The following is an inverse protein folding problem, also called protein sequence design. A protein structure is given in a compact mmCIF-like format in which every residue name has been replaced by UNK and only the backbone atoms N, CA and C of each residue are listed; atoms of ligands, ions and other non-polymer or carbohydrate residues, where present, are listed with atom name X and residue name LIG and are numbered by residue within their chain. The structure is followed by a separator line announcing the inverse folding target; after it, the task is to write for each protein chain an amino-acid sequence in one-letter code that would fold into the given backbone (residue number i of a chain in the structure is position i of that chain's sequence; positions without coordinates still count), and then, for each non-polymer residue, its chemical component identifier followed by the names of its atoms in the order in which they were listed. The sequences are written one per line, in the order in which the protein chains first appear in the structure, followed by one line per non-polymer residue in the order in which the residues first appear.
data_IF_159698789513
#
_entry.id   IF_159698789513
#
_cell.length_a   1.000
_cell.length_b   1.000
_cell.length_c   1.000
_cell.angle_alpha   90.00
_cell.angle_beta   90.00
_cell.angle_gamma   90.00
#
_symmetry.space_group_name_H-M   'P 1'
#
loop_
_entity.id
_entity.type
_entity.pdbx_description
1 polymer ?
#
# COMPACT_ATOMS: atom_id res chain seq x y z
N UNK A 1 -0.84 1.34 16.36
CA UNK A 1 -1.26 0.70 15.14
C UNK A 1 -1.73 -0.43 15.27
N UNK A 2 -0.90 -1.15 15.15
CA UNK A 2 -0.68 -3.25 15.09
C UNK A 2 -1.66 -3.68 16.10
N UNK A 3 -1.66 -2.92 17.57
CA UNK A 3 -3.01 -3.49 18.53
C UNK A 3 -4.29 -2.92 17.69
N UNK A 4 -4.11 -1.58 17.05
CA UNK A 4 -5.80 -1.67 16.67
C UNK A 4 -6.03 -2.38 15.82
N UNK A 5 -5.13 -2.97 15.15
CA UNK A 5 -5.78 -3.83 13.65
C UNK A 5 -6.17 -5.28 14.00
N UNK A 6 -5.03 -6.04 14.95
CA UNK A 6 -4.90 -7.17 15.82
C UNK A 6 -6.51 -7.20 16.75
N UNK A 7 -6.74 -6.05 17.03
CA UNK A 7 -8.51 -5.53 17.93
C UNK A 7 -9.65 -5.82 16.77
N UNK A 8 -9.46 -5.28 15.22
CA UNK A 8 -10.25 -5.01 14.29
C UNK A 8 -10.91 -5.86 13.62
N UNK A 9 -10.00 -6.87 13.49
CA UNK A 9 -9.52 -7.96 12.18
C UNK A 9 -9.89 -9.33 13.16
N UNK A 10 -11.02 -10.17 13.08
CA UNK A 10 -10.80 -11.69 14.04
C UNK A 10 -10.34 -12.81 13.79
N UNK A 11 -9.68 -12.71 12.54
CA UNK A 11 -8.74 -13.59 12.65
C UNK A 11 -7.80 -13.31 12.85
N UNK A 12 -6.87 -12.29 13.15
CA UNK A 12 -5.71 -11.69 13.83
C UNK A 12 -6.11 -11.79 15.86
N UNK A 13 -6.98 -11.06 15.99
CA UNK A 13 -7.72 -11.56 17.33
C UNK A 13 -7.99 -12.80 17.68
N UNK A 14 -7.85 -13.75 17.25
CA UNK A 14 -7.81 -15.38 17.26
C UNK A 14 -6.14 -15.66 17.85
N UNK A 15 -5.60 -15.02 16.93
CA UNK A 15 -4.17 -15.54 17.20
C UNK A 15 -3.19 -15.02 17.70
N UNK A 16 -4.21 -14.05 18.53
CA UNK A 16 -3.00 -13.01 19.43
C UNK A 16 -3.91 -13.51 21.05
N UNK A 17 -3.98 -14.86 21.58
CA UNK A 17 -4.10 -15.10 22.91
C UNK A 17 -4.02 -13.78 24.37
N UNK A 18 -2.81 -13.16 23.92
CA UNK A 18 -2.33 -12.27 24.52
C UNK A 18 -2.84 -10.48 24.98
N UNK A 19 -3.87 -10.51 23.73
CA UNK A 19 -4.12 -9.63 23.78
C UNK A 19 -5.12 -8.82 25.02
N UNK A 20 -4.76 -7.39 25.19
CA UNK A 20 -5.44 -7.11 26.03
C UNK A 20 -4.53 -7.32 27.83
N UNK A 21 -3.79 -8.15 27.48
CA UNK A 21 -2.92 -8.32 28.76
C UNK A 21 -1.44 -7.77 28.66
N UNK A 22 -0.74 -8.07 29.80
CA UNK A 22 0.79 -7.76 29.85
C UNK A 22 1.27 -9.22 29.76
N UNK A 23 1.92 -9.89 28.20
CA UNK A 23 2.62 -10.53 28.52
C UNK A 23 3.79 -10.90 27.29
N UNK A 24 4.72 -11.70 27.99
CA UNK A 24 5.97 -11.76 27.22
C UNK A 24 5.82 -11.63 25.15
N UNK A 25 4.87 -12.04 25.31
CA UNK A 25 4.68 -12.56 23.22
C UNK A 25 4.03 -11.10 22.88
N UNK A 26 3.92 -10.49 24.20
CA UNK A 26 3.12 -9.17 23.41
C UNK A 26 4.26 -7.38 23.81
N UNK A 27 5.25 -7.29 23.21
CA UNK A 27 6.03 -6.37 23.32
C UNK A 27 5.82 -5.28 22.12
N UNK A 28 6.48 -4.27 22.70
CA UNK A 28 5.82 -3.30 21.68
C UNK A 28 7.17 -3.40 20.41
N UNK A 29 8.09 -4.36 20.09
CA UNK A 29 8.52 -4.15 19.04
C UNK A 29 8.65 -5.97 18.54
N UNK A 30 8.06 -6.74 19.27
CA UNK A 30 7.74 -8.10 18.95
C UNK A 30 6.25 -8.75 19.43
N UNK A 31 5.82 -9.53 18.38
CA UNK A 31 4.21 -10.13 18.34
C UNK A 31 4.49 -11.88 17.89
N UNK A 32 4.51 -12.51 18.83
CA UNK A 32 4.21 -14.20 18.71
C UNK A 32 3.07 -14.57 19.24
N UNK A 33 2.32 -15.10 17.78
CA UNK A 33 1.01 -15.28 17.33
C UNK A 33 0.94 -16.66 17.68
N UNK A 34 -0.47 -17.43 18.10
CA UNK A 34 -0.94 -18.90 18.24
C UNK A 34 -0.46 -19.76 17.71
N UNK A 35 0.03 -19.41 16.56
CA UNK A 35 0.36 -19.91 15.56
C UNK A 35 1.91 -20.00 15.20
N UNK A 36 2.52 -19.75 16.08
CA UNK A 36 4.12 -19.42 16.27
C UNK A 36 5.14 -18.47 14.94
N UNK A 37 4.20 -17.82 14.41
CA UNK A 37 4.53 -16.96 13.86
C UNK A 37 4.84 -15.73 14.87
N UNK A 38 5.91 -14.92 14.03
CA UNK A 38 6.81 -13.59 15.06
C UNK A 38 6.47 -12.95 13.88
N UNK A 39 5.88 -11.03 14.65
CA UNK A 39 6.10 -9.95 14.00
C UNK A 39 7.01 -9.27 14.20
N UNK A 40 8.20 -8.93 14.06
CA UNK A 40 9.06 -7.85 14.82
C UNK A 40 8.79 -6.59 13.89
N UNK A 41 8.90 -5.57 14.86
CA UNK A 41 8.83 -4.36 14.79
C UNK A 41 10.12 -3.54 14.60
N UNK A 42 10.26 -2.59 13.66
CA UNK A 42 11.69 -2.32 14.34
C UNK A 42 12.05 -1.18 12.83
N UNK A 43 12.54 -0.12 13.54
CA UNK A 43 12.69 0.95 13.56
C UNK A 43 14.26 1.34 11.97
N UNK A 44 14.08 1.98 11.22
CA UNK A 44 14.90 2.20 9.73
C UNK A 44 16.09 1.97 9.99
N UNK A 45 16.78 2.94 11.01
CA UNK A 45 17.75 3.83 11.21
C UNK A 45 18.73 3.02 11.56
N UNK A 46 19.02 1.96 12.52
CA UNK A 46 19.84 1.24 12.77
C UNK A 46 20.35 -0.29 12.25
N UNK A 47 21.45 0.00 12.17
CA UNK A 47 22.14 -1.16 11.41
C UNK A 47 22.10 -2.32 12.33
N UNK A 48 21.90 -1.92 13.01
CA UNK A 48 21.32 -3.61 13.86
C UNK A 48 20.75 -4.08 14.18
N UNK A 49 19.48 -3.40 13.58
CA UNK A 49 17.77 -3.79 13.24
C UNK A 49 17.83 -4.68 12.31
N UNK A 50 18.25 -4.72 11.44
CA UNK A 50 18.63 -5.78 10.11
C UNK A 50 19.31 -7.24 10.49
N UNK A 51 20.26 -7.19 11.46
CA UNK A 51 20.71 -8.32 12.23
C UNK A 51 19.85 -9.40 12.83
N UNK A 52 20.81 -10.19 12.95
CA UNK A 52 20.28 -11.57 14.28
C UNK A 52 18.41 -12.23 13.86
N UNK A 53 17.93 -12.08 13.15
CA UNK A 53 16.40 -12.29 12.65
C UNK A 53 16.44 -12.62 11.08
N UNK A 54 16.17 -14.26 11.03
CA UNK A 54 15.63 -14.67 9.69
C UNK A 54 14.24 -14.07 9.21
N UNK A 55 13.80 -13.77 8.51
CA UNK A 55 12.21 -13.68 8.03
C UNK A 55 11.87 -14.58 6.69
N UNK A 56 10.37 -14.86 6.73
CA UNK A 56 9.90 -15.24 5.72
C UNK A 56 9.48 -14.29 4.67
N UNK A 57 9.11 -12.71 4.96
CA UNK A 57 8.11 -11.50 4.80
C UNK A 57 9.01 -9.93 5.27
N UNK A 58 9.63 -9.43 4.73
CA UNK A 58 10.29 -8.22 5.09
C UNK A 58 9.43 -7.10 4.47
N UNK A 59 8.77 -5.93 5.10
CA UNK A 59 7.68 -4.98 4.94
C UNK A 59 8.67 -3.77 5.32
N UNK A 60 8.43 -2.71 4.50
CA UNK A 60 9.36 -1.77 4.52
C UNK A 60 7.99 -0.57 4.60
N UNK A 61 7.50 0.05 5.67
CA UNK A 61 6.88 1.07 5.80
C UNK A 61 7.32 2.85 5.67
N UNK A 62 6.65 3.94 5.03
CA UNK A 62 7.12 4.36 4.52
C UNK A 62 8.94 4.90 4.27
N UNK A 63 9.20 4.09 3.16
CA UNK A 63 10.40 3.62 2.48
C UNK A 63 11.31 4.80 2.21
N UNK A 64 10.24 5.98 1.64
CA UNK A 64 10.95 7.26 1.13
C UNK A 64 11.23 7.96 2.26
N UNK A 65 11.55 7.69 3.84
CA UNK A 65 11.90 8.27 4.89
C UNK A 65 12.74 7.42 5.59
N UNK A 66 13.28 6.43 4.87
CA UNK A 66 14.66 5.63 5.46
C UNK A 66 15.33 6.27 4.54
N UNK A 67 16.93 6.22 5.78
CA UNK A 67 18.41 7.17 5.27
C UNK A 67 19.14 5.88 4.00
N UNK A 68 19.14 6.21 2.61
CA UNK A 68 19.77 5.85 1.47
C UNK A 68 21.16 5.10 2.05
N UNK A 69 21.72 5.28 3.32
CA UNK A 69 22.62 4.43 4.02
C UNK A 69 22.61 4.24 5.05
N UNK A 70 22.31 3.03 5.78
CA UNK A 70 22.46 2.54 7.35
C UNK A 70 23.54 2.79 8.13
N UNK A 71 23.95 3.48 8.31
CA UNK A 71 25.18 3.81 9.76
C UNK A 71 26.32 3.06 8.32
N UNK A 72 26.81 3.50 7.45
CA UNK A 72 27.92 2.81 6.43
C UNK A 72 27.73 1.33 5.94
N UNK A 73 26.27 1.17 6.52
CA UNK A 73 26.50 -0.81 6.04
C UNK A 73 25.76 -0.66 4.45
N UNK A 74 24.97 -0.24 3.79
CA UNK A 74 24.17 0.01 2.46
C UNK A 74 23.02 0.57 2.79
N UNK A 75 22.37 0.02 1.69
CA UNK A 75 20.76 0.43 1.16
C UNK A 75 19.91 -0.19 2.45
N UNK A 76 18.69 -0.13 2.94
CA UNK A 76 17.96 -0.95 3.89
C UNK A 76 17.31 -1.58 3.21
N UNK A 77 16.92 -1.83 2.01
CA UNK A 77 16.23 -2.56 1.39
C UNK A 77 17.48 -4.02 1.21
N UNK A 78 18.49 -3.71 0.88
CA UNK A 78 19.20 -5.00 0.52
C UNK A 78 19.64 -5.55 1.79
N UNK A 79 19.59 -4.78 3.11
CA UNK A 79 20.18 -5.11 4.21
C UNK A 79 19.34 -6.10 4.92
N UNK A 80 17.38 -5.70 4.64
CA UNK A 80 16.40 -6.13 5.18
C UNK A 80 16.22 -7.12 4.18
N UNK A 81 16.08 -7.14 2.62
CA UNK A 81 16.26 -8.51 2.05
C UNK A 81 17.02 -10.01 2.05
N UNK A 82 18.25 -9.65 2.72
CA UNK A 82 19.41 -10.64 2.99
C UNK A 82 18.95 -11.97 3.88
N UNK A 83 17.85 -10.85 4.74
CA UNK A 83 16.64 -11.60 6.17
C UNK A 83 16.08 -12.73 5.29
N UNK A 84 15.97 -12.79 3.94
CA UNK A 84 14.86 -14.15 2.99
C UNK A 84 15.97 -15.06 2.81
N UNK A 85 17.21 -14.93 2.37
CA UNK A 85 17.49 -15.82 2.24
C UNK A 85 17.68 -17.13 2.35
N UNK A 86 16.83 -17.43 3.69
CA UNK A 86 16.18 -19.08 3.79
C UNK A 86 15.05 -19.16 3.78
N UNK A 87 14.17 -18.38 3.43
CA UNK A 87 12.52 -18.25 3.05
C UNK A 87 12.66 -19.10 2.09
N UNK A 88 11.25 -19.84 2.17
CA UNK A 88 10.56 -20.93 0.83
C UNK A 88 9.94 -20.27 -0.09
N UNK A 89 9.13 -19.24 0.38
CA UNK A 89 8.49 -17.84 -0.08
C UNK A 89 8.97 -16.30 0.51
N UNK A 90 10.14 -16.11 -0.55
CA UNK A 90 10.13 -15.00 -0.04
C UNK A 90 9.72 -13.89 -0.64
N UNK A 91 9.13 -12.62 0.93
CA UNK A 91 8.46 -11.46 -0.33
C UNK A 91 9.01 -9.95 0.60
N UNK A 92 9.22 -9.44 -0.46
CA UNK A 92 9.74 -8.45 0.09
C UNK A 92 8.75 -6.78 -0.68
N UNK A 93 8.27 -6.13 0.78
CA UNK A 93 6.61 -5.07 0.39
C UNK A 93 7.47 -3.75 1.01
N UNK A 94 7.25 -3.22 -0.05
CA UNK A 94 7.58 -1.69 0.22
C UNK A 94 6.67 -0.92 -0.09
N UNK A 95 6.11 -0.24 1.04
CA UNK A 95 4.83 1.17 0.39
C UNK A 95 5.66 2.14 1.08
N UNK A 96 5.13 3.32 0.38
CA UNK A 96 5.74 4.58 0.83
C UNK A 96 4.66 5.57 0.14
N UNK A 97 4.68 7.09 0.32
CA UNK A 97 4.64 7.92 -0.27
C UNK A 97 5.77 8.19 -1.11
N UNK A 98 5.49 8.71 -2.48
CA UNK A 98 6.74 9.16 -2.80
C UNK A 98 8.00 10.59 -2.15
N UNK A 99 8.56 10.64 -2.68
CA UNK A 99 9.37 11.66 -1.57
C UNK A 99 10.03 13.12 -3.00
N UNK A 100 10.98 13.42 -3.08
CA UNK A 100 11.97 14.10 -4.05
C UNK A 100 12.33 13.33 -5.22
N UNK A 101 12.13 13.63 -6.49
CA UNK A 101 12.72 12.90 -7.53
C UNK A 101 13.99 13.19 -7.59
N UNK A 102 14.63 11.99 -7.99
CA UNK A 102 15.68 11.37 -8.07
C UNK A 102 16.72 11.19 -6.95
N UNK A 103 15.87 11.16 -5.54
CA UNK A 103 16.72 10.71 -4.27
C UNK A 103 15.16 9.81 -3.67
N UNK A 104 14.80 9.20 -3.70
CA UNK A 104 13.35 8.69 -3.24
C UNK A 104 13.43 7.25 -3.87
N UNK A 105 13.64 6.30 -2.49
CA UNK A 105 14.10 5.12 -2.72
C UNK A 105 12.28 4.20 -3.09
N UNK A 106 11.47 4.61 -2.65
CA UNK A 106 9.95 3.95 -3.20
C UNK A 106 9.79 4.52 -4.89
N UNK A 107 10.62 5.61 -5.58
CA UNK A 107 10.18 5.97 -6.76
C UNK A 107 11.53 4.87 -7.71
N UNK A 108 12.64 4.26 -7.21
CA UNK A 108 13.63 4.11 -7.43
C UNK A 108 13.43 2.27 -7.76
N UNK A 109 12.34 1.70 -6.33
CA UNK A 109 12.16 0.45 -6.37
C UNK A 109 10.85 0.37 -7.30
N UNK A 110 9.76 1.53 -7.64
CA UNK A 110 8.92 1.01 -8.52
C UNK A 110 9.50 1.40 -10.38
N UNK A 111 10.59 2.30 -10.82
CA UNK A 111 11.20 1.92 -12.18
C UNK A 111 11.73 0.67 -11.86
N UNK A 112 12.60 0.10 -11.25
CA UNK A 112 12.98 -1.21 -11.21
C UNK A 112 12.06 -2.40 -11.46
N UNK A 113 11.05 -2.17 -11.36
CA UNK A 113 9.91 -2.99 -11.21
C UNK A 113 9.18 -3.47 -12.71
N UNK A 114 9.56 -4.89 -13.18
CA UNK A 114 8.96 -5.29 -14.62
C UNK A 114 7.54 -4.82 -14.80
N UNK A 115 6.80 -4.46 -13.64
CA UNK A 115 5.52 -4.64 -13.56
C UNK A 115 5.14 -3.12 -13.26
N UNK A 116 4.01 -2.24 -13.72
CA UNK A 116 3.02 -1.35 -13.36
C UNK A 116 2.12 -1.32 -13.39
N UNK A 117 1.28 -2.22 -12.30
CA UNK A 117 -0.15 -1.59 -12.37
C UNK A 117 -0.84 -0.63 -12.09
N UNK A 118 -1.94 -0.29 -12.88
CA UNK A 118 -3.08 0.49 -12.81
C UNK A 118 -4.34 -0.30 -12.47
N UNK A 119 -4.93 0.37 -11.37
CA UNK A 119 -6.26 -0.06 -11.51
C UNK A 119 -7.08 0.87 -11.99
N UNK A 120 -7.76 0.16 -13.93
CA UNK A 120 -8.71 0.85 -14.41
C UNK A 120 -10.40 0.08 -14.47
N UNK A 121 -11.44 1.24 -14.16
CA UNK A 121 -12.45 0.88 -14.02
C UNK A 121 -13.63 1.57 -15.16
N UNK A 122 -14.18 0.69 -15.62
CA UNK A 122 -15.31 0.99 -16.52
C UNK A 122 -15.68 2.09 -16.37
N UNK A 123 -16.63 2.92 -16.98
CA UNK A 123 -17.48 4.11 -17.62
C UNK A 123 -18.96 3.28 -17.38
N UNK A 124 -19.61 3.72 -16.47
CA UNK A 124 -21.00 3.09 -16.46
C UNK A 124 -21.70 3.29 -18.03
N UNK A 125 -21.56 4.39 -18.54
CA UNK A 125 -22.17 5.07 -19.74
C UNK A 125 -21.69 4.29 -20.93
N UNK A 126 -20.34 4.91 -21.23
CA UNK A 126 -19.45 4.43 -22.10
C UNK A 126 -19.01 3.15 -22.51
N UNK A 127 -18.54 2.20 -21.25
CA UNK A 127 -17.70 1.39 -21.43
C UNK A 127 -16.21 1.26 -21.43
N UNK A 128 -15.78 2.25 -21.79
CA UNK A 128 -14.21 2.91 -21.65
C UNK A 128 -13.75 2.77 -20.20
N UNK A 129 -12.28 1.80 -20.26
CA UNK A 129 -11.19 1.72 -19.16
C UNK A 129 -11.03 3.29 -18.67
N UNK A 130 -10.75 3.58 -17.56
CA UNK A 130 -9.69 4.86 -17.18
C UNK A 130 -9.16 4.73 -16.13
N UNK A 131 -8.49 5.27 -15.28
CA UNK A 131 -7.89 5.25 -14.35
C UNK A 131 -8.60 6.57 -13.41
N UNK A 132 -8.89 6.13 -12.47
CA UNK A 132 -10.07 6.99 -11.91
C UNK A 132 -9.08 8.22 -11.33
N UNK A 133 -9.08 9.84 -11.78
CA UNK A 133 -8.06 10.58 -11.12
C UNK A 133 -9.08 11.51 -10.23
N UNK A 134 -8.10 12.25 -9.71
CA UNK A 134 -8.93 13.18 -9.03
C UNK A 134 -9.70 14.48 -9.26
N UNK A 135 -8.96 15.01 -10.02
CA UNK A 135 -9.63 16.00 -10.71
C UNK A 135 -9.62 17.18 -10.66
N UNK A 136 -10.80 17.96 -9.99
CA UNK A 136 -10.32 18.93 -9.37
C UNK A 136 -10.98 20.49 -9.89
N UNK A 137 -11.56 21.32 -9.63
CA UNK A 137 -12.14 22.49 -10.50
C UNK A 137 -11.72 22.94 -11.82
N UNK A 138 -10.38 22.77 -11.98
CA UNK A 138 -9.53 23.06 -13.58
C UNK A 138 -9.11 22.33 -14.24
N UNK A 139 -9.50 20.62 -13.79
CA UNK A 139 -9.75 19.54 -14.95
C UNK A 139 -11.27 19.72 -15.31
N UNK A 140 -11.29 19.48 -16.94
CA UNK A 140 -12.36 18.91 -17.49
C UNK A 140 -12.94 17.63 -16.94
N UNK A 141 -12.57 16.71 -16.50
CA UNK A 141 -12.54 15.16 -15.90
C UNK A 141 -11.89 15.28 -14.89
N UNK A 142 -12.75 13.96 -14.29
CA UNK A 142 -12.32 13.41 -12.82
C UNK A 142 -13.29 13.51 -11.51
N UNK A 143 -12.88 13.49 -10.15
CA UNK A 143 -13.49 13.79 -9.27
C UNK A 143 -14.13 15.35 -9.46
N UNK A 144 -15.30 15.54 -9.42
CA UNK A 144 -15.43 17.12 -8.80
C UNK A 144 -16.47 17.02 -7.99
N UNK A 145 -16.91 18.03 -7.15
CA UNK A 145 -17.55 18.14 -5.80
C UNK A 145 -18.17 19.71 -5.95
N UNK A 146 -18.87 19.89 -5.10
CA UNK A 146 -19.69 21.56 -4.86
C UNK A 146 -19.63 21.42 -3.16
N UNK A 147 -19.30 22.35 -2.98
CA UNK A 147 -19.47 23.32 -1.38
C UNK A 147 -20.25 24.02 -1.68
N UNK A 148 -20.91 24.26 0.45
CA UNK A 148 -21.52 25.31 0.91
C UNK A 148 -20.66 26.59 1.05
N UNK A 149 -21.26 27.66 1.90
CA UNK A 149 -20.94 28.39 2.08
C UNK A 149 -19.68 28.55 3.35
N UNK A 150 -19.38 27.33 4.07
CA UNK A 150 -18.68 27.03 5.17
C UNK A 150 -17.69 26.42 4.28
N UNK A 151 -17.46 25.81 2.78
CA UNK A 151 -16.46 25.36 2.54
C UNK A 151 -16.40 23.62 2.66
N UNK A 152 -17.62 23.64 2.80
CA UNK A 152 -17.88 21.35 2.86
C UNK A 152 -18.32 20.91 1.73
N UNK A 153 -17.93 20.25 1.61
CA UNK A 153 -18.24 19.51 0.33
C UNK A 153 -19.66 18.69 0.30
N UNK A 154 -20.64 19.76 -0.16
CA UNK A 154 -21.94 18.81 0.26
C UNK A 154 -22.75 17.76 -0.82
N UNK A 155 -22.12 17.97 -2.43
CA UNK A 155 -22.31 16.95 -3.27
C UNK A 155 -20.97 16.37 -3.79
N UNK A 156 -20.69 15.17 -4.28
CA UNK A 156 -19.25 14.19 -5.21
C UNK A 156 -20.22 13.85 -6.73
N UNK A 157 -19.03 14.44 -7.81
CA UNK A 157 -19.56 13.15 -8.68
C UNK A 157 -17.96 12.52 -9.69
N UNK A 158 -18.35 12.07 -10.03
CA UNK A 158 -16.85 11.53 -11.35
C UNK A 158 -17.46 12.01 -12.35
N UNK A 159 -16.59 12.66 -13.55
CA UNK A 159 -16.66 13.10 -14.88
C UNK A 159 -15.67 12.02 -15.95
N UNK A 160 -16.54 11.48 -16.44
CA UNK A 160 -15.74 10.21 -17.43
C UNK A 160 -14.85 11.29 -18.37
N UNK A 161 -13.57 10.60 -18.53
CA UNK A 161 -12.77 11.43 -19.69
C UNK A 161 -12.93 11.07 -21.26
N UNK A 162 -13.74 9.75 -21.38
CA UNK A 162 -13.96 9.73 -22.69
C UNK A 162 -14.94 9.98 -23.13
N UNK A 163 -16.71 9.95 -22.47
CA UNK A 163 -17.23 10.82 -22.72
C UNK A 163 -18.21 11.95 -22.13
N UNK A 164 -17.71 12.23 -21.06
CA UNK A 164 -18.22 13.56 -19.91
C UNK A 164 -19.20 13.36 -19.00
N UNK A 165 -19.80 11.59 -19.72
CA UNK A 165 -20.43 11.60 -18.75
C UNK A 165 -20.44 11.75 -17.17
N UNK A 166 -21.42 11.82 -16.26
CA UNK A 166 -21.41 11.54 -15.14
C UNK A 166 -21.82 10.79 -14.58
N UNK A 167 -21.31 10.45 -13.45
CA UNK A 167 -21.89 8.96 -12.54
C UNK A 167 -21.26 9.30 -10.95
N UNK A 168 -22.01 8.92 -9.95
CA UNK A 168 -22.36 9.45 -8.50
C UNK A 168 -21.44 8.13 -7.98
N UNK A 169 -21.27 8.12 -6.88
CA UNK A 169 -20.72 6.88 -5.76
C UNK A 169 -21.30 5.62 -6.10
N UNK A 170 -22.61 5.47 -6.16
CA UNK A 170 -22.82 4.13 -6.15
C UNK A 170 -22.58 3.15 -7.72
N UNK A 171 -22.55 4.58 -8.67
CA UNK A 171 -22.39 3.61 -9.63
C UNK A 171 -20.39 3.64 -9.92
N UNK A 172 -19.96 4.18 -9.27
CA UNK A 172 -18.49 4.24 -9.32
C UNK A 172 -18.03 3.11 -8.41
N UNK A 173 -18.70 2.87 -7.19
CA UNK A 173 -18.78 1.58 -6.17
C UNK A 173 -19.09 0.33 -7.36
N UNK A 174 -20.19 -0.11 -7.81
CA UNK A 174 -20.13 -0.80 -8.65
C UNK A 174 -19.34 -0.99 -9.70
N UNK A 175 -18.97 0.21 -10.57
CA UNK A 175 -17.99 -0.13 -11.45
C UNK A 175 -16.96 -0.60 -11.34
N UNK A 176 -16.18 -0.25 -9.77
CA UNK A 176 -14.90 -0.64 -9.12
C UNK A 176 -15.03 -2.20 -8.75
N UNK A 177 -15.77 -3.02 -8.55
CA UNK A 177 -16.22 -4.27 -8.65
C UNK A 177 -15.85 -5.32 -9.52
N UNK A 178 -15.88 -4.32 -10.67
CA UNK A 178 -15.89 -4.60 -12.18
C UNK A 178 -14.28 -4.96 -12.81
N UNK A 179 -13.71 -3.59 -11.78
CA UNK A 179 -12.56 -3.34 -11.79
C UNK A 179 -11.20 -4.12 -12.30
N UNK A 180 -10.18 -3.95 -12.86
CA UNK A 180 -9.19 -5.13 -12.91
C UNK A 180 -7.71 -4.11 -12.65
N UNK A 181 -6.73 -4.41 -12.41
CA UNK A 181 -5.52 -4.22 -12.58
C UNK A 181 -4.52 -3.94 -14.09
N UNK A 182 -4.36 -3.37 -14.54
CA UNK A 182 -3.71 -3.30 -16.07
C UNK A 182 -2.31 -3.31 -15.87
N UNK A 183 -1.56 -3.61 -16.58
CA UNK A 183 0.18 -3.14 -16.45
C UNK A 183 0.44 -2.22 -17.36
N UNK A 184 0.87 -0.93 -17.58
CA UNK A 184 1.09 -0.05 -18.20
C UNK A 184 1.83 -0.56 -19.23
N UNK A 185 3.06 -1.09 -18.54
CA UNK A 185 4.22 -1.63 -19.88
C UNK A 185 3.47 -2.32 -20.54
N UNK A 186 3.19 -3.68 -20.00
CA UNK A 186 3.14 -5.17 -20.93
C UNK A 186 1.80 -5.47 -21.34
N UNK A 187 0.58 -4.68 -21.00
CA UNK A 187 -0.68 -4.64 -21.49
C UNK A 187 -1.06 -5.91 -20.65
N UNK A 188 -0.81 -6.86 -20.25
CA UNK A 188 -0.97 -7.70 -19.25
C UNK A 188 -1.99 -7.41 -17.76
N UNK A 189 -2.80 -8.30 -17.58
CA UNK A 189 -4.35 -7.54 -16.38
C UNK A 189 -4.10 -8.63 -15.39
N UNK A 190 -5.20 -8.54 -14.32
CA UNK A 190 -5.81 -9.40 -13.28
C UNK A 190 -6.54 -8.41 -12.32
N UNK A 191 -7.18 -9.46 -11.70
CA UNK A 191 -8.12 -8.92 -11.04
C UNK A 191 -7.99 -8.99 -9.60
N UNK A 192 -6.94 -9.72 -9.34
CA UNK A 192 -6.21 -10.42 -8.12
C UNK A 192 -4.69 -9.50 -8.10
N UNK A 193 -4.49 -8.92 -7.48
CA UNK A 193 -3.16 -7.89 -7.64
C UNK A 193 -2.29 -8.75 -6.55
N UNK A 194 -2.69 -9.80 -6.00
CA UNK A 194 -1.80 -10.68 -4.89
C UNK A 194 -1.23 -11.66 -5.11
#
# INVERSE_FOLDING_TARGET
HVNGLIRDVPVLLALAPWFGRKHSDNTLDNKVFANRRNLWIRGGKAARNYREKSADEVIYDELSKFDADVEGEGDPVTLGDKRLDGAVYPKSIRGSTPGREGQCQITKAASESPYRLRFQVACPHCHQEQVLKFGGKDCEYGLKWEKNELGEAVKAWYCCEHCSAIFFHQDMVAASEQGRWVCEVTGIWTRDAY
#
